data_IF_082067732691
#
_entry.id   IF_082067732691
#
_cell.length_a   1.000
_cell.length_b   1.000
_cell.length_c   1.000
_cell.angle_alpha   90.00
_cell.angle_beta   90.00
_cell.angle_gamma   90.00
#
_symmetry.space_group_name_H-M   'P 1'
#
loop_
_entity.id
_entity.type
_entity.pdbx_description
1 polymer ?
#
# COMPACT_ATOMS: atom_id res chain seq x y z
N UNK A 1 -9.26 13.73 8.28
CA UNK A 1 -8.45 14.19 6.71
C UNK A 1 -9.40 12.65 5.80
N UNK A 2 -8.83 13.29 4.47
CA UNK A 2 -9.55 12.54 3.56
C UNK A 2 -9.31 10.92 3.55
N UNK A 3 -10.12 10.00 3.38
CA UNK A 3 -9.30 8.62 3.22
C UNK A 3 -9.49 8.04 1.87
N UNK A 4 -8.18 7.22 1.01
CA UNK A 4 -7.79 6.88 -0.52
C UNK A 4 -8.26 5.58 0.02
N UNK A 5 -8.79 4.69 -0.90
CA UNK A 5 -9.23 3.19 -0.63
C UNK A 5 -8.75 3.07 -2.79
N UNK A 6 -7.56 2.42 -2.72
CA UNK A 6 -6.92 1.66 -3.38
C UNK A 6 -7.15 -0.10 -3.82
N UNK A 7 -7.95 -0.66 -4.95
CA UNK A 7 -7.57 -2.00 -5.32
C UNK A 7 -6.73 -2.34 -6.22
N UNK A 8 -5.72 -2.92 -5.95
CA UNK A 8 -4.60 -3.56 -7.18
C UNK A 8 -4.08 -2.19 -8.13
N UNK A 9 -4.03 -0.95 -7.79
CA UNK A 9 -3.43 0.14 -7.91
C UNK A 9 -2.29 0.14 -9.59
N UNK A 10 -1.48 -1.03 -9.45
CA UNK A 10 -0.43 -1.29 -9.71
C UNK A 10 -0.54 -2.25 -11.10
N UNK A 11 -1.47 -3.54 -10.83
CA UNK A 11 -1.14 -4.67 -11.60
C UNK A 11 -1.26 -4.55 -13.17
N UNK A 12 -1.67 -3.65 -13.71
CA UNK A 12 -1.36 -3.56 -14.98
C UNK A 12 -0.61 -3.11 -15.37
N UNK A 13 0.14 -2.29 -14.51
CA UNK A 13 1.90 -1.57 -15.01
C UNK A 13 2.79 -1.88 -14.61
N UNK A 14 3.88 -1.52 -15.93
CA UNK A 14 5.00 -1.75 -15.85
C UNK A 14 5.76 -1.73 -14.70
N UNK A 15 6.44 -2.21 -14.37
CA UNK A 15 7.48 -1.86 -13.12
C UNK A 15 7.82 -1.05 -12.67
N UNK A 16 8.26 -0.44 -13.74
CA UNK A 16 9.04 1.68 -13.34
C UNK A 16 7.51 2.24 -12.75
N UNK A 17 6.26 2.34 -13.53
CA UNK A 17 5.21 3.70 -13.84
C UNK A 17 5.08 2.88 -12.38
N UNK A 18 5.03 1.69 -12.13
CA UNK A 18 4.31 0.75 -10.24
C UNK A 18 4.99 1.73 -9.41
N UNK A 19 6.26 1.78 -9.40
CA UNK A 19 6.79 2.25 -8.28
C UNK A 19 6.87 3.80 -8.38
N UNK A 20 6.70 4.62 -9.55
CA UNK A 20 6.55 6.27 -9.34
C UNK A 20 4.84 6.06 -9.00
N UNK A 21 4.14 5.45 -9.27
CA UNK A 21 2.54 5.39 -8.44
C UNK A 21 2.97 5.33 -7.15
N UNK A 22 3.74 4.23 -6.82
CA UNK A 22 3.93 4.37 -4.95
C UNK A 22 4.60 5.05 -4.37
N UNK A 23 5.41 5.86 -4.75
CA UNK A 23 5.91 6.96 -4.25
C UNK A 23 5.27 7.93 -4.56
N UNK A 24 3.68 8.19 -5.24
CA UNK A 24 3.04 9.47 -4.99
C UNK A 24 2.31 9.77 -4.07
N UNK A 25 1.71 8.29 -3.83
CA UNK A 25 0.92 7.54 -3.04
C UNK A 25 1.52 7.93 -1.10
N UNK A 26 3.17 7.11 -1.53
CA UNK A 26 3.56 7.58 -0.01
C UNK A 26 3.80 9.31 0.12
N UNK A 27 4.14 9.86 -1.05
CA UNK A 27 4.23 11.69 -0.83
C UNK A 27 2.92 11.87 -0.22
N UNK A 28 1.82 11.52 -0.81
CA UNK A 28 0.15 12.02 -0.42
C UNK A 28 -0.04 11.47 0.98
N UNK A 29 0.34 10.12 1.46
CA UNK A 29 0.33 10.46 2.75
C UNK A 29 0.97 10.81 3.65
N UNK A 30 1.98 11.15 3.46
CA UNK A 30 3.43 11.95 4.36
C UNK A 30 2.88 13.49 4.50
N UNK A 31 2.84 14.15 3.44
CA UNK A 31 2.75 15.53 3.26
C UNK A 31 1.06 16.51 2.94
N UNK A 32 -0.08 15.43 3.02
CA UNK A 32 -0.94 15.84 2.78
C UNK A 32 -2.02 15.22 4.10
N UNK A 33 -1.24 14.12 5.01
CA UNK A 33 -1.97 13.42 5.46
C UNK A 33 -2.88 12.43 5.94
N UNK A 34 -3.45 12.36 3.98
CA UNK A 34 -4.48 11.34 3.37
C UNK A 34 -4.14 10.26 4.19
N UNK A 35 -4.96 9.14 4.17
CA UNK A 35 -4.75 7.89 4.91
C UNK A 35 -5.36 7.20 4.01
N UNK A 36 -4.15 6.01 3.52
CA UNK A 36 -4.43 5.37 2.62
C UNK A 36 -4.30 3.94 2.66
N UNK A 37 -5.48 3.07 2.14
CA UNK A 37 -5.77 1.66 2.20
C UNK A 37 -5.85 1.27 0.51
N UNK A 38 -4.74 0.39 0.48
CA UNK A 38 -4.07 -0.78 -0.12
C UNK A 38 -4.50 -1.73 -0.39
N UNK A 39 -4.80 -2.50 -1.49
CA UNK A 39 -4.85 -3.73 -1.64
C UNK A 39 -4.21 -4.38 -2.58
N UNK A 40 -3.65 -5.52 -2.25
CA UNK A 40 -2.23 -6.08 -3.53
C UNK A 40 -2.23 -7.57 -3.18
N UNK A 41 -1.71 -8.10 -4.18
CA UNK A 41 -1.15 -9.89 -3.95
C UNK A 41 0.48 -9.08 -3.78
N UNK A 42 0.98 -8.32 -4.41
CA UNK A 42 2.46 -8.11 -4.48
C UNK A 42 3.29 -7.81 -3.21
N UNK A 43 4.14 -8.42 -2.59
CA UNK A 43 4.59 -8.01 -1.50
C UNK A 43 5.92 -6.91 -1.65
N UNK A 44 6.15 -6.48 -2.87
CA UNK A 44 6.99 -5.47 -2.47
C UNK A 44 6.39 -3.92 -2.70
N UNK A 45 4.77 -4.11 -3.72
CA UNK A 45 3.83 -2.89 -3.36
C UNK A 45 3.93 -2.76 -2.08
N UNK A 46 3.15 -3.44 -0.60
CA UNK A 46 2.83 -3.78 0.24
C UNK A 46 4.13 -2.91 1.00
N UNK A 47 5.46 -3.91 0.86
CA UNK A 47 6.45 -2.90 1.22
C UNK A 47 6.32 -1.43 1.69
N UNK A 48 5.49 -0.42 0.71
CA UNK A 48 5.72 0.75 0.27
C UNK A 48 5.14 1.19 1.84
N UNK A 49 3.90 0.37 2.12
CA UNK A 49 3.23 0.89 3.46
C UNK A 49 3.94 0.90 4.79
N UNK A 50 3.20 1.50 5.34
CA UNK A 50 3.51 1.42 7.17
C UNK A 50 2.94 0.26 7.43
N UNK A 51 2.37 -0.61 7.25
CA UNK A 51 1.62 -1.56 8.13
C UNK A 51 0.99 -2.51 6.54
N UNK A 52 1.19 -3.54 7.13
CA UNK A 52 0.73 -4.73 6.33
C UNK A 52 -0.51 -5.69 7.13
N UNK A 53 -1.52 -5.66 6.72
CA UNK A 53 -2.56 -7.04 7.20
C UNK A 53 -2.41 -7.63 6.37
N UNK A 54 -2.93 -8.98 6.86
CA UNK A 54 -3.09 -9.98 5.79
C UNK A 54 -4.07 -10.94 6.22
N UNK A 55 -5.17 -11.35 5.21
CA UNK A 55 -6.22 -12.10 4.99
C UNK A 55 -6.25 -13.00 4.29
N UNK A 56 -6.67 -14.18 5.29
CA UNK A 56 -7.28 -15.23 4.46
C UNK A 56 -8.47 -16.15 4.66
N UNK A 57 -9.05 -16.08 4.28
CA UNK A 57 -10.83 -16.64 4.52
C UNK A 57 -11.43 -15.78 5.27
N UNK A 58 -11.28 -14.44 4.85
CA UNK A 58 -12.04 -13.32 5.90
C UNK A 58 -11.67 -13.53 7.05
N UNK A 59 -10.50 -13.58 7.40
CA UNK A 59 -9.74 -13.54 9.04
C UNK A 59 -8.17 -12.77 8.41
N UNK A 60 -8.43 -12.42 9.49
CA UNK A 60 -6.56 -11.16 9.46
C UNK A 60 -5.99 -12.38 10.74
N UNK A 61 -5.00 -12.77 9.43
CA UNK A 61 -4.31 -14.11 9.78
C UNK A 61 -2.83 -12.89 10.23
N UNK A 62 -2.36 -11.83 10.36
CA UNK A 62 -0.88 -11.25 10.61
C UNK A 62 -1.67 -9.40 10.76
N UNK A 63 -0.59 -8.85 11.00
CA UNK A 63 -0.98 -7.69 11.18
C UNK A 63 0.21 -7.06 11.66
N UNK A 64 1.17 -6.62 11.00
CA UNK A 64 2.57 -6.49 11.07
C UNK A 64 2.68 -4.70 10.54
N UNK A 65 3.65 -3.66 11.13
CA UNK A 65 3.72 -3.08 11.10
C UNK A 65 5.30 -2.83 10.29
N UNK A 66 5.42 -1.98 8.88
CA UNK A 66 6.40 -1.99 8.11
C UNK A 66 8.26 -1.52 8.70
N UNK A 67 8.92 -2.55 9.46
CA UNK A 67 9.98 -2.03 9.78
C UNK A 67 10.69 -1.08 8.75
N UNK A 68 11.25 0.15 8.37
CA UNK A 68 12.09 0.86 7.59
C UNK A 68 13.61 0.13 8.33
N UNK A 69 14.21 -0.78 7.27
CA UNK A 69 15.96 -0.26 7.23
C UNK A 69 16.13 1.10 7.60
#
# INVERSE_FOLDING_TARGET
APILMADEPTGNLDTKTSIEIMELLVKLNRDSGTTIILVTHEPDIAAFSKRIIRFVDGHVISDEEVKKA
#
